data_IF_246773219887
#
_entry.id   IF_246773219887
#
_cell.length_a   1.000
_cell.length_b   1.000
_cell.length_c   1.000
_cell.angle_alpha   90.00
_cell.angle_beta   90.00
_cell.angle_gamma   90.00
#
_symmetry.space_group_name_H-M   'P 1'
#
loop_
_entity.id
_entity.type
_entity.pdbx_description
1 polymer ?
#
# COMPACT_ATOMS: atom_id res chain seq x y z
N UNK A 1 -10.91 -63.61 45.45
CA UNK A 1 -10.80 -63.06 44.53
C UNK A 1 -9.77 -63.25 43.80
N UNK A 2 -10.43 -64.07 42.15
CA UNK A 2 -9.17 -65.06 41.53
C UNK A 2 -8.44 -64.10 40.50
N UNK A 3 -7.50 -64.94 39.78
CA UNK A 3 -6.45 -64.50 39.55
C UNK A 3 -6.01 -64.31 38.21
N UNK A 4 -4.41 -63.69 37.76
CA UNK A 4 -4.00 -63.62 36.45
C UNK A 4 -3.46 -62.70 35.73
N UNK A 5 -1.91 -62.38 35.60
CA UNK A 5 -1.34 -61.69 34.26
C UNK A 5 -1.99 -61.79 33.00
N UNK A 6 -1.56 -61.73 31.73
CA UNK A 6 0.14 -60.47 31.46
C UNK A 6 -0.10 -59.67 30.32
N UNK A 7 0.98 -58.78 30.07
CA UNK A 7 1.34 -58.62 28.98
C UNK A 7 0.83 -58.45 27.98
N UNK A 8 0.25 -57.06 27.64
CA UNK A 8 0.32 -56.82 25.91
C UNK A 8 1.25 -55.56 25.64
N UNK A 9 2.54 -55.68 25.17
CA UNK A 9 2.85 -54.67 24.14
C UNK A 9 2.28 -54.19 22.48
N UNK A 10 2.02 -53.18 22.69
CA UNK A 10 1.40 -52.89 20.96
C UNK A 10 2.80 -51.80 20.41
N UNK A 11 3.13 -52.25 19.55
CA UNK A 11 4.10 -51.55 18.76
C UNK A 11 3.51 -51.11 17.59
N UNK A 12 3.96 -49.97 16.84
CA UNK A 12 3.84 -49.26 15.08
C UNK A 12 2.61 -48.48 15.52
N UNK A 13 2.80 -46.81 14.90
CA UNK A 13 3.20 -46.98 13.69
C UNK A 13 3.62 -45.31 13.36
N UNK A 14 4.48 -45.19 12.27
CA UNK A 14 4.95 -44.72 11.40
C UNK A 14 4.15 -43.45 10.99
N UNK A 15 4.04 -42.23 11.34
CA UNK A 15 3.87 -40.80 11.35
C UNK A 15 4.63 -40.00 10.17
N UNK A 16 5.03 -39.98 9.28
CA UNK A 16 6.37 -38.77 8.71
C UNK A 16 5.54 -37.72 9.38
N UNK A 17 6.50 -36.68 10.06
CA UNK A 17 6.18 -35.05 9.82
C UNK A 17 6.80 -34.37 9.41
N UNK A 18 6.50 -33.55 7.98
CA UNK A 18 7.24 -32.85 7.60
C UNK A 18 5.97 -31.55 7.94
N UNK A 19 6.31 -30.97 9.28
CA UNK A 19 5.74 -29.58 9.27
C UNK A 19 6.70 -28.64 9.77
N UNK A 20 7.34 -28.43 7.95
CA UNK A 20 8.65 -27.18 7.94
C UNK A 20 8.43 -26.75 6.89
N UNK A 21 7.41 -25.64 6.64
CA UNK A 21 7.95 -24.15 5.58
C UNK A 21 6.40 -23.28 6.10
N UNK A 22 6.36 -23.19 7.43
CA UNK A 22 6.12 -21.63 7.87
C UNK A 22 7.50 -20.49 7.63
N UNK A 23 8.10 -19.99 6.69
CA UNK A 23 8.64 -19.38 6.30
C UNK A 23 7.76 -18.21 5.60
N UNK A 24 7.79 -16.95 5.89
CA UNK A 24 7.86 -16.75 7.35
C UNK A 24 7.26 -14.86 7.33
N UNK A 25 7.07 -14.78 8.90
CA UNK A 25 6.34 -12.98 9.29
C UNK A 25 7.52 -12.92 10.23
N UNK A 26 8.64 -12.78 10.11
CA UNK A 26 9.76 -12.29 11.29
C UNK A 26 10.89 -11.92 10.47
N UNK A 27 11.11 -10.75 10.25
CA UNK A 27 12.59 -10.15 10.32
C UNK A 27 13.69 -10.67 9.40
N UNK A 28 14.09 -10.23 8.10
CA UNK A 28 15.39 -10.30 7.64
C UNK A 28 15.48 -8.87 7.03
N UNK A 29 15.96 -7.99 7.69
CA UNK A 29 16.54 -6.75 7.85
C UNK A 29 17.77 -7.09 6.58
N UNK A 30 17.42 -7.50 5.50
CA UNK A 30 18.48 -7.17 4.64
C UNK A 30 17.92 -6.37 3.30
N UNK A 31 19.24 -5.23 3.28
CA UNK A 31 19.38 -3.94 2.35
C UNK A 31 18.91 -4.65 1.09
N UNK A 32 17.78 -4.49 0.79
CA UNK A 32 16.98 -4.24 -0.21
C UNK A 32 16.07 -3.00 -0.53
N UNK A 33 16.93 -2.48 -1.35
CA UNK A 33 15.99 -1.14 -1.96
C UNK A 33 14.61 -1.27 -2.75
N UNK A 34 13.69 -2.46 -1.95
CA UNK A 34 12.05 -3.33 -2.36
C UNK A 34 11.49 -2.49 -2.07
N UNK A 35 10.76 -1.60 -3.17
CA UNK A 35 9.36 -0.57 -2.82
C UNK A 35 8.71 -2.03 -2.28
N UNK A 36 7.99 -2.06 -1.66
CA UNK A 36 6.94 -3.14 -0.96
C UNK A 36 5.51 -2.87 -1.71
N UNK A 37 5.84 -2.90 -3.04
CA UNK A 37 4.90 -2.91 -4.19
C UNK A 37 5.08 -4.24 -5.15
N UNK A 38 4.16 -4.21 -5.69
CA UNK A 38 4.06 -5.83 -6.85
C UNK A 38 4.49 -4.80 -7.69
N UNK A 39 4.57 -5.61 -8.87
CA UNK A 39 4.90 -5.43 -10.35
C UNK A 39 4.51 -4.30 -10.68
N UNK A 40 4.86 -3.00 -11.28
CA UNK A 40 3.46 -2.64 -12.24
C UNK A 40 3.43 -2.15 -13.16
N UNK A 41 2.64 -1.86 -13.82
CA UNK A 41 2.29 -1.84 -15.29
C UNK A 41 3.18 -0.99 -15.92
N UNK A 42 3.72 -1.62 -17.52
CA UNK A 42 4.63 -0.82 -18.61
C UNK A 42 3.41 0.65 -18.65
N UNK A 43 3.79 0.98 -19.45
CA UNK A 43 3.11 2.16 -20.07
C UNK A 43 2.44 1.67 -21.11
N UNK A 44 1.37 2.38 -21.45
CA UNK A 44 0.58 2.21 -21.91
C UNK A 44 -0.08 0.74 -21.75
N UNK A 45 0.08 0.02 -20.68
CA UNK A 45 -0.92 -1.58 -20.74
C UNK A 45 -2.34 -1.42 -20.61
N UNK A 46 -3.16 -2.37 -21.03
CA UNK A 46 -4.08 -2.21 -21.60
C UNK A 46 -5.19 -1.90 -20.15
N UNK A 47 -6.14 -1.31 -20.46
CA UNK A 47 -7.19 -1.41 -19.19
C UNK A 47 -7.54 -2.98 -18.56
N UNK A 48 -7.78 -3.55 -19.75
CA UNK A 48 -8.36 -4.70 -19.20
C UNK A 48 -7.41 -5.64 -18.40
N UNK A 49 -6.07 -5.71 -18.57
CA UNK A 49 -5.17 -6.42 -17.29
C UNK A 49 -4.88 -5.61 -16.39
N UNK A 50 -5.40 -4.22 -16.13
CA UNK A 50 -5.19 -3.86 -14.72
C UNK A 50 -6.55 -4.08 -14.41
N UNK A 51 -7.70 -4.14 -15.10
CA UNK A 51 -9.02 -4.40 -14.15
C UNK A 51 -8.83 -6.05 -13.80
N UNK A 52 -7.62 -6.83 -14.12
CA UNK A 52 -7.82 -8.58 -14.24
C UNK A 52 -7.26 -8.50 -12.77
N UNK A 53 -6.67 -7.35 -12.10
CA UNK A 53 -5.93 -7.46 -10.85
C UNK A 53 -6.79 -6.38 -10.06
N UNK A 54 -7.62 -5.81 -10.01
CA UNK A 54 -8.61 -4.78 -9.06
C UNK A 54 -9.94 -5.83 -9.11
N UNK A 55 -10.08 -7.29 -10.11
CA UNK A 55 -11.47 -7.55 -10.05
C UNK A 55 -12.29 -7.94 -8.63
N UNK A 56 -10.51 -8.77 -7.86
CA UNK A 56 -11.01 -8.69 -6.26
C UNK A 56 -11.22 -7.04 -5.25
N UNK A 57 -11.07 -6.57 -5.96
CA UNK A 57 -10.50 -5.53 -4.71
C UNK A 57 -12.00 -5.27 -4.41
N UNK A 58 -12.40 -5.17 -3.01
CA UNK A 58 -13.11 -4.36 -2.24
C UNK A 58 -13.32 -3.08 -2.36
N UNK A 59 -14.50 -2.31 -2.32
CA UNK A 59 -14.32 -0.75 -2.44
C UNK A 59 -13.44 -0.13 -1.30
N UNK A 60 -12.30 0.99 -1.36
CA UNK A 60 -11.34 1.42 -0.50
C UNK A 60 -11.93 2.88 -0.83
N UNK A 61 -11.48 3.78 -0.08
CA UNK A 61 -11.05 5.03 -0.36
C UNK A 61 -9.88 5.73 0.28
N UNK A 62 -9.45 6.47 -0.18
CA UNK A 62 -7.95 6.56 0.18
C UNK A 62 -7.53 8.33 0.29
N UNK A 63 -7.32 8.69 1.60
CA UNK A 63 -7.02 10.11 1.69
C UNK A 63 -6.29 11.07 0.52
N UNK A 64 -6.26 11.89 0.08
CA UNK A 64 -5.46 12.44 -0.91
C UNK A 64 -5.10 13.73 -0.50
N UNK A 65 -4.47 14.61 -0.47
CA UNK A 65 -4.04 16.14 0.04
C UNK A 65 -3.43 16.29 -1.94
N UNK A 66 -4.48 17.14 -2.22
CA UNK A 66 -3.87 18.19 -3.71
C UNK A 66 -3.51 19.27 -3.43
N UNK A 67 -2.87 20.12 -4.57
CA UNK A 67 -1.93 21.18 -4.17
C UNK A 67 -3.28 22.41 -4.15
N UNK A 68 -4.63 22.29 -4.31
CA UNK A 68 -5.44 22.97 -4.17
C UNK A 68 -5.45 23.67 -2.81
N UNK A 69 -6.03 25.21 -2.42
CA UNK A 69 -6.15 25.68 -1.21
C UNK A 69 -7.54 25.26 -0.98
N UNK A 70 -8.38 25.10 -1.84
CA UNK A 70 -9.67 24.95 -1.83
C UNK A 70 -10.41 24.19 -3.13
N UNK A 71 -11.51 23.30 -2.89
CA UNK A 71 -12.17 22.78 -3.75
C UNK A 71 -11.97 23.52 -5.36
N UNK A 72 -12.57 24.89 -5.24
CA UNK A 72 -13.07 25.80 -6.28
C UNK A 72 -11.27 26.69 -7.01
N UNK A 73 -10.58 26.42 -6.61
CA UNK A 73 -9.42 27.29 -7.06
C UNK A 73 -8.72 26.32 -8.14
N UNK A 74 -8.34 27.29 -9.25
CA UNK A 74 -7.47 26.71 -10.69
C UNK A 74 -6.10 25.55 -10.41
N UNK A 75 -5.62 25.28 -8.98
CA UNK A 75 -5.01 24.93 -8.60
C UNK A 75 -5.36 23.63 -8.19
N UNK A 76 -6.78 23.49 -8.13
CA UNK A 76 -7.97 22.23 -7.54
C UNK A 76 -8.21 21.36 -9.10
N UNK A 77 -8.08 21.67 -10.42
CA UNK A 77 -8.44 20.93 -12.10
C UNK A 77 -8.01 19.78 -11.70
N UNK A 78 -6.66 19.86 -11.42
CA UNK A 78 -5.45 18.58 -11.89
C UNK A 78 -6.14 17.50 -10.21
N UNK A 79 -6.54 17.71 -8.92
CA UNK A 79 -6.75 17.39 -8.39
C UNK A 79 -7.88 16.38 -8.41
N UNK A 80 -8.80 17.46 -9.28
CA UNK A 80 -10.65 16.90 -8.94
C UNK A 80 -10.27 15.99 -10.60
N UNK A 81 -9.64 15.96 -11.45
CA UNK A 81 -8.97 15.02 -12.73
C UNK A 81 -8.59 14.16 -12.18
N UNK A 82 -7.73 13.81 -11.33
CA UNK A 82 -6.92 12.67 -11.12
C UNK A 82 -7.73 11.57 -10.36
N UNK A 83 -8.80 12.50 -9.30
CA UNK A 83 -9.83 11.44 -8.53
C UNK A 83 -10.83 11.24 -9.37
N UNK A 84 -11.44 11.92 -10.44
CA UNK A 84 -12.28 11.41 -11.86
C UNK A 84 -11.61 10.39 -12.54
N UNK A 85 -10.25 10.30 -13.02
CA UNK A 85 -9.84 9.00 -13.37
C UNK A 85 -9.33 7.59 -12.70
N UNK A 86 -9.18 7.94 -11.57
CA UNK A 86 -8.81 6.42 -10.48
C UNK A 86 -10.21 6.39 -10.30
N UNK A 87 -11.58 7.02 -10.05
CA UNK A 87 -12.92 6.08 -10.06
C UNK A 87 -13.17 5.67 -11.33
N UNK A 88 -12.99 6.34 -12.18
CA UNK A 88 -13.52 5.57 -13.84
C UNK A 88 -13.01 4.65 -14.22
N UNK A 89 -11.38 4.59 -14.21
CA UNK A 89 -11.03 3.58 -14.21
C UNK A 89 -11.09 2.13 -13.11
N UNK A 90 -11.20 2.67 -12.35
CA UNK A 90 -11.06 1.35 -11.38
C UNK A 90 -12.81 0.37 -11.14
N UNK A 91 -13.42 1.35 -12.18
CA UNK A 91 -14.74 0.86 -11.95
C UNK A 91 -15.39 1.19 -10.76
N UNK A 92 -15.04 2.36 -10.16
CA UNK A 92 -15.45 2.80 -8.84
C UNK A 92 -14.84 1.76 -7.66
N UNK A 93 -13.91 1.43 -7.72
CA UNK A 93 -13.57 0.24 -6.73
C UNK A 93 -12.40 1.42 -6.35
N UNK A 94 -11.90 2.17 -6.36
CA UNK A 94 -10.60 3.13 -5.07
C UNK A 94 -11.61 4.64 -5.62
N UNK A 95 -11.69 5.16 -4.60
CA UNK A 95 -12.36 6.36 -4.44
C UNK A 95 -11.32 7.70 -3.33
N UNK A 96 -10.97 8.76 -4.24
CA UNK A 96 -10.35 9.58 -3.13
C UNK A 96 -11.09 10.73 -2.28
N UNK A 97 -11.02 10.36 -0.94
CA UNK A 97 -11.41 11.78 -0.29
C UNK A 97 -10.56 12.75 -0.30
N UNK A 98 -11.11 13.62 -0.73
CA UNK A 98 -10.27 14.97 -0.87
C UNK A 98 -10.01 16.50 -0.19
N UNK A 99 -8.63 16.03 0.60
CA UNK A 99 -8.86 17.18 1.59
C UNK A 99 -7.57 18.46 1.27
N UNK A 100 -8.36 19.68 1.18
CA UNK A 100 -7.74 20.64 0.91
C UNK A 100 -7.01 21.62 1.34
N UNK A 101 -5.99 22.12 0.99
CA UNK A 101 -5.43 23.11 1.53
C UNK A 101 -4.15 22.74 3.24
N UNK A 102 -4.14 21.30 2.66
CA UNK A 102 -2.95 20.91 3.35
C UNK A 102 -3.46 20.96 5.03
N UNK A 103 -4.58 20.72 5.02
CA UNK A 103 -5.03 20.70 6.34
C UNK A 103 -4.67 19.64 7.20
N UNK A 104 -4.18 18.34 6.81
CA UNK A 104 -3.68 17.26 7.37
C UNK A 104 -2.22 17.17 7.92
N UNK A 105 -1.25 17.17 6.55
CA UNK A 105 -0.18 17.29 6.72
C UNK A 105 0.27 18.81 6.26
N UNK A 106 0.94 19.92 6.90
CA UNK A 106 1.56 21.16 5.57
C UNK A 106 3.54 20.19 5.33
N UNK A 107 3.36 21.36 4.42
CA UNK A 107 4.53 20.76 3.06
C UNK A 107 5.96 20.00 4.07
N UNK A 108 6.42 20.54 5.46
CA UNK A 108 7.50 20.21 5.89
C UNK A 108 7.45 18.58 6.66
N UNK A 109 5.93 18.12 6.55
CA UNK A 109 5.27 16.80 7.50
C UNK A 109 5.10 16.11 6.32
N UNK A 110 4.71 15.93 5.16
CA UNK A 110 4.12 15.04 4.15
C UNK A 110 4.64 14.05 3.80
N UNK A 111 6.27 13.56 4.04
CA UNK A 111 7.11 12.63 4.07
C UNK A 111 6.51 11.95 5.46
N UNK A 112 6.41 12.41 6.61
CA UNK A 112 6.02 11.62 7.77
C UNK A 112 4.60 11.19 7.91
N UNK A 113 3.55 11.70 7.68
CA UNK A 113 2.14 11.97 6.82
C UNK A 113 1.61 10.72 6.20
N UNK A 114 2.97 10.07 4.79
CA UNK A 114 2.31 9.33 4.29
C UNK A 114 3.13 8.25 5.16
N UNK A 115 4.19 8.15 5.24
CA UNK A 115 4.76 6.93 6.22
C UNK A 115 4.37 6.46 7.60
N UNK A 116 3.39 7.77 8.24
CA UNK A 116 2.32 7.15 9.34
C UNK A 116 1.20 6.98 8.74
N UNK A 117 0.91 6.63 8.04
CA UNK A 117 -0.77 6.53 6.94
C UNK A 117 -1.97 8.16 7.17
N UNK A 118 -1.18 8.83 7.64
CA UNK A 118 -2.51 10.43 7.76
C UNK A 118 -2.83 10.64 6.63
N UNK A 119 -2.00 10.46 5.73
CA UNK A 119 -2.54 10.63 4.31
C UNK A 119 -1.78 9.55 3.17
N UNK A 120 -3.17 9.05 2.27
CA UNK A 120 -2.86 8.19 1.35
C UNK A 120 -1.61 8.65 0.47
N UNK A 121 -2.12 9.87 -0.18
CA UNK A 121 -1.41 11.12 -1.66
C UNK A 121 -1.32 12.38 -1.05
N UNK A 122 -0.47 12.52 -1.68
CA UNK A 122 -0.25 14.06 -1.40
C UNK A 122 0.53 14.71 -2.32
N UNK A 123 0.45 15.89 -2.89
CA UNK A 123 1.10 17.03 -3.23
C UNK A 123 2.22 17.68 -2.41
N UNK A 124 3.49 17.48 -3.00
CA UNK A 124 4.75 17.79 -2.56
C UNK A 124 5.16 19.24 -3.23
N UNK A 125 5.62 20.05 -2.70
CA UNK A 125 6.49 21.15 -3.20
C UNK A 125 8.23 21.22 -2.84
N UNK A 126 9.26 19.93 -3.31
CA UNK A 126 10.09 19.72 -2.93
C UNK A 126 11.33 21.06 -3.10
N UNK A 127 10.89 22.40 -3.68
CA UNK A 127 11.70 23.19 -3.33
C UNK A 127 11.77 24.13 -2.23
N UNK A 128 10.76 23.70 -0.94
CA UNK A 128 10.62 24.25 0.14
C UNK A 128 11.39 23.80 1.24
N UNK A 129 11.71 22.41 0.80
CA UNK A 129 12.90 21.97 1.72
C UNK A 129 13.91 21.09 0.77
N UNK A 130 14.55 21.68 0.07
CA UNK A 130 16.28 21.49 -0.47
C UNK A 130 17.17 20.80 0.00
N UNK A 131 17.17 20.49 1.62
CA UNK A 131 18.08 19.87 2.20
C UNK A 131 17.66 18.15 1.96
N UNK A 132 16.41 17.79 2.16
CA UNK A 132 15.79 16.87 2.15
C UNK A 132 15.50 16.17 0.62
N UNK A 133 15.30 17.36 0.19
CA UNK A 133 15.47 16.66 -1.97
C UNK A 133 16.41 17.49 -2.28
N UNK A 134 17.60 17.39 -2.56
CA UNK A 134 18.89 17.19 -3.11
C UNK A 134 18.99 17.07 -4.60
N UNK A 135 18.02 16.15 -4.86
CA UNK A 135 18.12 15.84 -6.37
C UNK A 135 17.46 16.76 -7.01
N UNK A 136 16.58 17.60 -6.91
CA UNK A 136 15.57 18.40 -7.52
C UNK A 136 15.96 19.88 -7.48
N UNK A 137 16.89 20.11 -8.81
CA UNK A 137 17.56 21.55 -8.97
C UNK A 137 15.99 22.36 -8.79
N UNK A 138 16.43 23.72 -7.95
CA UNK A 138 15.43 24.45 -7.47
C UNK A 138 15.41 25.86 -8.94
N UNK A 139 15.80 24.81 -9.58
CA UNK A 139 15.77 26.19 -11.48
C UNK A 139 15.03 25.48 -12.50
N UNK A 140 13.42 25.90 -12.47
CA UNK A 140 12.42 25.63 -13.59
C UNK A 140 13.05 26.72 -14.39
#
# INVERSE_FOLDING_TARGET
MLPRSPLQAALATTGIVPLLLVSGCAGAVGTENGSAGGEGFAYGASQEDVDAVIDDLEPVTLVYQPSGSSPDTPAAVAGHAFAEEIEERSGGKISLDMVWGQAIAGYPEIDDALADGRVDISYHVPIYDPAAYPALPGSW
#
